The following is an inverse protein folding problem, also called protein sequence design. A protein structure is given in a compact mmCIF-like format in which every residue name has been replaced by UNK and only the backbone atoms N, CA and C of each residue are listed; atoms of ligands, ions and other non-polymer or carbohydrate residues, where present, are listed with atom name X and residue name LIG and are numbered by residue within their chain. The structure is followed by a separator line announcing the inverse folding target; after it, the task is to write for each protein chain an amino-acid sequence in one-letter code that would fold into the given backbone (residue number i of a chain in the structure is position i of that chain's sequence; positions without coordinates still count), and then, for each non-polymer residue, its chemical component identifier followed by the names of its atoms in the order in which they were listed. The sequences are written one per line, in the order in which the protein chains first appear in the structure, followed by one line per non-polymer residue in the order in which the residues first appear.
data_IF_937447930731
#
_entry.id   IF_937447930731
#
_cell.length_a   1.000
_cell.length_b   1.000
_cell.length_c   1.000
_cell.angle_alpha   90.00
_cell.angle_beta   90.00
_cell.angle_gamma   90.00
#
_symmetry.space_group_name_H-M   'P 1'
#
loop_
_entity.id
_entity.type
_entity.pdbx_description
1 polymer ?
#
# COMPACT_ATOMS: atom_id res chain seq x y z
N UNK A 1 10.86 4.21 -23.60
CA UNK A 1 10.16 4.76 -22.91
C UNK A 1 9.25 3.11 -24.18
N UNK A 2 7.86 3.11 -23.14
CA UNK A 2 6.66 2.22 -24.28
C UNK A 2 6.35 2.83 -25.53
N UNK A 3 6.19 1.71 -26.34
CA UNK A 3 4.99 2.39 -27.27
C UNK A 3 3.61 2.11 -27.00
N UNK A 4 2.48 3.31 -26.48
CA UNK A 4 1.27 2.27 -26.34
C UNK A 4 0.11 2.45 -27.03
N UNK A 5 0.15 1.68 -26.82
CA UNK A 5 -1.68 1.31 -28.18
C UNK A 5 -2.71 1.69 -27.32
N UNK A 6 -3.61 2.66 -27.77
CA UNK A 6 -5.07 2.97 -27.25
C UNK A 6 -5.75 2.34 -27.95
N UNK A 7 -6.65 1.57 -27.36
CA UNK A 7 -7.92 1.17 -27.83
C UNK A 7 -9.40 1.95 -26.68
N UNK A 8 -10.40 3.01 -26.99
CA UNK A 8 -10.69 3.58 -26.35
C UNK A 8 -12.44 3.07 -26.22
N UNK A 9 -12.62 2.39 -24.61
CA UNK A 9 -13.93 1.59 -24.83
C UNK A 9 -15.05 2.88 -25.61
N UNK A 10 -16.05 1.92 -26.21
CA UNK A 10 -17.21 2.94 -26.77
C UNK A 10 -18.39 2.54 -26.41
N UNK A 11 -18.09 1.99 -24.88
CA UNK A 11 -19.16 2.06 -23.81
C UNK A 11 -19.28 2.40 -22.45
N UNK A 12 -18.43 3.71 -22.13
CA UNK A 12 -18.14 4.43 -21.58
C UNK A 12 -19.27 4.16 -19.97
N UNK A 13 -18.81 3.47 -18.58
CA UNK A 13 -19.19 3.52 -17.83
C UNK A 13 -20.04 4.71 -17.20
N UNK A 14 -21.14 4.81 -16.57
CA UNK A 14 -21.88 6.21 -15.51
C UNK A 14 -20.66 6.16 -14.29
N UNK A 15 -20.21 7.60 -14.31
CA UNK A 15 -19.75 8.07 -13.32
C UNK A 15 -20.15 7.89 -11.88
N UNK A 16 -19.88 7.73 -10.62
CA UNK A 16 -20.94 7.55 -9.57
C UNK A 16 -21.08 9.63 -9.23
N UNK A 17 -22.31 8.98 -8.71
CA UNK A 17 -22.83 10.61 -8.60
C UNK A 17 -22.48 11.24 -7.15
N UNK A 18 -22.37 10.50 -6.48
CA UNK A 18 -21.91 11.03 -5.11
C UNK A 18 -20.72 9.98 -4.50
N UNK A 19 -19.65 10.81 -4.31
CA UNK A 19 -18.61 10.45 -4.63
C UNK A 19 -18.00 10.22 -3.05
N UNK A 20 -18.76 10.55 -2.02
CA UNK A 20 -19.20 10.19 -0.60
C UNK A 20 -19.34 8.50 -0.12
N UNK A 21 -19.98 8.13 -1.32
CA UNK A 21 -20.10 6.72 -1.50
C UNK A 21 -19.08 5.32 -2.33
N UNK A 22 -18.20 5.97 -2.29
CA UNK A 22 -17.33 5.32 -3.33
C UNK A 22 -16.65 3.73 -2.82
N UNK A 23 -16.44 3.89 -1.40
CA UNK A 23 -15.71 3.38 -0.71
C UNK A 23 -14.56 2.62 -1.29
N UNK A 24 -13.98 1.62 -0.83
CA UNK A 24 -12.68 1.33 -1.67
C UNK A 24 -12.85 -0.10 -1.99
N UNK A 25 -12.16 0.13 -3.72
CA UNK A 25 -12.04 -1.24 -4.83
C UNK A 25 -13.31 -2.10 -5.03
N UNK A 26 -14.22 -1.10 -5.16
CA UNK A 26 -15.46 -1.80 -5.34
C UNK A 26 -15.76 -1.50 -7.23
N UNK A 27 -15.60 0.08 -7.55
CA UNK A 27 -16.14 0.81 -8.42
C UNK A 27 -14.93 0.25 -9.40
N UNK A 28 -15.04 0.17 -10.40
CA UNK A 28 -13.58 -0.02 -11.78
C UNK A 28 -13.34 1.36 -12.83
N UNK A 29 -12.90 1.91 -13.21
CA UNK A 29 -12.37 3.14 -14.53
C UNK A 29 -12.95 2.23 -15.76
N UNK A 30 -12.74 3.27 -16.75
CA UNK A 30 -12.96 2.40 -17.99
C UNK A 30 -12.20 1.35 -19.11
N UNK A 31 -11.24 1.78 -18.57
CA UNK A 31 -9.51 1.13 -19.30
C UNK A 31 -9.09 0.15 -18.20
N UNK A 32 -8.41 -0.32 -18.70
CA UNK A 32 -6.89 -1.39 -18.15
C UNK A 32 -5.44 -1.38 -18.96
N UNK A 33 -4.49 -0.72 -18.50
CA UNK A 33 -3.22 -1.42 -19.09
C UNK A 33 -2.55 -2.78 -19.22
N UNK A 34 -2.41 -3.13 -19.82
CA UNK A 34 -1.77 -4.56 -20.17
C UNK A 34 -0.27 -4.46 -21.31
N UNK A 35 0.70 -5.41 -20.38
CA UNK A 35 1.65 -5.18 -21.04
C UNK A 35 2.14 -7.18 -21.18
N UNK A 36 2.67 -7.75 -22.23
CA UNK A 36 3.24 -8.84 -22.00
C UNK A 36 4.69 -9.30 -22.04
N UNK A 37 5.13 -9.95 -21.02
CA UNK A 37 6.40 -10.72 -21.27
C UNK A 37 6.50 -12.13 -21.61
N UNK A 38 7.89 -12.35 -23.04
CA UNK A 38 7.57 -14.07 -23.37
C UNK A 38 9.27 -14.21 -23.04
N UNK A 39 9.86 -14.97 -22.44
CA UNK A 39 10.87 -14.90 -22.10
C UNK A 39 12.08 -15.32 -23.34
N UNK A 40 13.07 -14.72 -23.94
CA UNK A 40 13.75 -14.35 -24.95
C UNK A 40 13.31 -13.20 -26.01
N UNK A 41 12.14 -12.40 -26.01
CA UNK A 41 11.44 -11.77 -26.18
C UNK A 41 11.78 -10.19 -25.69
N UNK A 42 11.38 -10.93 -24.29
CA UNK A 42 11.24 -9.72 -22.73
C UNK A 42 9.65 -8.80 -23.58
N UNK A 43 9.60 -7.72 -22.68
CA UNK A 43 8.05 -6.92 -22.21
C UNK A 43 7.81 -6.44 -23.78
N UNK A 44 6.85 -6.83 -24.02
CA UNK A 44 6.05 -6.03 -25.12
C UNK A 44 4.53 -6.19 -25.41
N UNK A 45 3.76 -5.11 -26.54
CA UNK A 45 2.44 -5.56 -26.68
C UNK A 45 1.88 -4.01 -25.34
N UNK A 46 2.30 -3.67 -24.85
CA UNK A 46 2.21 -2.23 -24.14
C UNK A 46 0.70 -1.73 -24.70
N UNK A 47 -0.34 -1.87 -23.86
CA UNK A 47 -1.59 -1.13 -24.83
C UNK A 47 -2.32 -0.59 -23.51
N UNK A 48 -3.26 0.17 -23.74
CA UNK A 48 -4.84 0.34 -22.97
C UNK A 48 -5.88 0.09 -23.39
N UNK A 49 -6.03 -0.97 -22.92
CA UNK A 49 -7.89 -1.20 -23.71
C UNK A 49 -8.87 -1.36 -22.36
N UNK A 50 -10.02 -1.18 -22.80
CA UNK A 50 -11.53 -0.90 -22.11
C UNK A 50 -11.19 -2.66 -20.95
N UNK A 51 -11.88 -1.89 -19.68
CA UNK A 51 -11.88 -2.77 -18.58
C UNK A 51 -12.64 -4.03 -19.11
N UNK A 52 -12.17 -5.31 -18.52
CA UNK A 52 -13.02 -6.59 -18.92
C UNK A 52 -12.16 -7.56 -18.20
N UNK A 53 -12.97 -8.91 -18.34
CA UNK A 53 -12.17 -10.16 -17.76
C UNK A 53 -10.61 -10.55 -18.00
N UNK A 54 -9.74 -10.80 -17.77
CA UNK A 54 -8.73 -11.34 -18.38
C UNK A 54 -8.91 -13.26 -18.80
N UNK A 55 -9.02 -13.68 -20.16
CA UNK A 55 -9.36 -14.96 -19.73
C UNK A 55 -7.51 -15.58 -19.57
N UNK A 56 -8.01 -16.76 -18.83
CA UNK A 56 -7.30 -17.46 -18.18
C UNK A 56 -7.47 -19.07 -18.40
N UNK A 57 -6.38 -19.74 -18.91
CA UNK A 57 -6.79 -21.37 -18.75
C UNK A 57 -6.47 -21.81 -17.42
N UNK A 58 -7.57 -22.33 -17.04
CA UNK A 58 -7.68 -23.05 -15.59
C UNK A 58 -6.03 -23.54 -14.92
N UNK A 59 -5.39 -23.90 -15.88
CA UNK A 59 -3.99 -24.46 -15.21
C UNK A 59 -3.04 -23.32 -15.53
N UNK A 60 -3.27 -21.93 -15.22
CA UNK A 60 -2.60 -20.86 -15.26
C UNK A 60 -1.69 -20.75 -13.82
N UNK A 61 -0.62 -20.85 -13.91
CA UNK A 61 0.62 -21.36 -12.64
C UNK A 61 0.45 -20.77 -11.42
N UNK A 62 -0.37 -18.77 -11.67
CA UNK A 62 -0.45 -18.19 -10.66
C UNK A 62 -1.65 -18.58 -9.94
N UNK A 63 -2.71 -19.60 -10.73
CA UNK A 63 -3.82 -19.80 -10.07
C UNK A 63 -3.64 -20.91 -8.83
N UNK A 64 -2.63 -21.48 -8.78
CA UNK A 64 -2.22 -22.80 -8.43
C UNK A 64 -1.39 -22.35 -6.97
N UNK A 65 -0.12 -21.45 -7.67
CA UNK A 65 1.55 -21.53 -7.17
C UNK A 65 1.59 -19.72 -6.43
N UNK A 66 0.88 -18.80 -6.81
CA UNK A 66 0.29 -17.58 -6.49
C UNK A 66 1.72 -16.76 -6.89
N UNK A 67 2.54 -16.87 -7.88
CA UNK A 67 3.76 -15.99 -8.44
C UNK A 67 2.98 -15.01 -8.89
N UNK A 68 2.67 -13.97 -8.11
CA UNK A 68 2.76 -12.39 -8.29
C UNK A 68 3.14 -11.29 -7.66
N UNK A 69 3.02 -10.80 -7.84
CA UNK A 69 3.38 -9.04 -7.69
C UNK A 69 2.57 -8.10 -7.94
N UNK A 70 2.12 -6.78 -6.62
CA UNK A 70 1.14 -5.87 -6.73
C UNK A 70 2.01 -4.92 -6.43
N UNK A 71 1.43 -3.90 -6.59
CA UNK A 71 1.35 -2.18 -5.83
C UNK A 71 0.79 -1.75 -5.66
N UNK A 72 0.34 -1.13 -5.30
CA UNK A 72 -0.92 0.35 -4.62
C UNK A 72 -0.38 1.63 -4.13
N UNK A 73 -0.69 2.53 -5.29
CA UNK A 73 -0.86 3.83 -5.05
C UNK A 73 -1.79 4.84 -5.10
N UNK A 74 -1.52 6.51 -5.63
CA UNK A 74 -3.09 6.78 -5.60
C UNK A 74 -2.30 8.14 -6.86
N UNK A 75 -4.10 8.54 -7.72
CA UNK A 75 -4.17 10.04 -8.01
C UNK A 75 -4.68 10.61 -7.63
N UNK A 76 -4.26 12.02 -7.57
CA UNK A 76 -4.88 12.90 -6.60
C UNK A 76 -5.34 14.31 -7.42
N UNK A 77 -6.66 14.91 -6.99
CA UNK A 77 -6.68 15.82 -8.05
C UNK A 77 -6.62 17.03 -7.03
N UNK A 78 -5.96 18.26 -7.65
CA UNK A 78 -5.62 19.46 -6.84
C UNK A 78 -6.84 20.55 -6.85
N UNK A 79 -6.99 21.15 -6.39
CA UNK A 79 -8.22 22.54 -6.39
C UNK A 79 -8.00 23.30 -8.00
N UNK A 80 -6.81 23.01 -8.69
CA UNK A 80 -6.55 23.97 -10.06
C UNK A 80 -6.78 23.14 -10.83
N UNK A 81 -7.26 21.37 -10.59
CA UNK A 81 -7.72 20.33 -11.77
C UNK A 81 -6.44 19.47 -12.22
N UNK A 82 -5.07 20.01 -11.59
CA UNK A 82 -3.98 18.84 -11.97
C UNK A 82 -4.39 18.13 -11.27
N UNK A 83 -3.88 16.60 -12.10
CA UNK A 83 -3.55 15.43 -11.99
C UNK A 83 -2.43 15.02 -11.06
N UNK A 84 -2.02 14.45 -10.20
CA UNK A 84 -0.89 13.88 -9.80
C UNK A 84 -0.99 12.86 -8.92
N UNK A 85 0.64 12.23 -9.12
CA UNK A 85 1.01 10.92 -8.70
C UNK A 85 1.94 11.55 -7.19
N UNK A 86 2.08 10.93 -6.13
CA UNK A 86 2.64 10.42 -4.93
C UNK A 86 3.79 9.48 -5.05
N UNK A 87 5.40 9.72 -4.94
CA UNK A 87 6.30 9.16 -4.90
C UNK A 87 6.23 7.94 -6.32
N UNK A 88 5.62 7.71 -7.56
CA UNK A 88 5.60 6.64 -8.19
C UNK A 88 6.93 6.11 -8.40
N UNK A 89 7.70 6.63 -8.67
CA UNK A 89 9.87 6.14 -8.41
C UNK A 89 9.99 5.04 -7.52
N UNK A 90 9.21 5.30 -5.70
CA UNK A 90 9.27 4.48 -4.67
C UNK A 90 8.47 3.59 -5.05
N UNK A 91 7.82 3.23 -5.63
CA UNK A 91 6.38 2.20 -6.03
C UNK A 91 6.90 1.46 -7.37
N UNK A 92 7.57 1.68 -8.27
CA UNK A 92 8.19 0.93 -9.43
C UNK A 92 9.40 0.61 -8.91
N UNK A 93 10.56 0.72 -8.09
CA UNK A 93 11.84 0.30 -7.07
C UNK A 93 11.32 -0.93 -6.40
N UNK A 94 10.66 -0.20 -5.32
CA UNK A 94 9.84 -1.72 -4.98
C UNK A 94 8.99 -2.82 -5.71
N UNK A 95 8.38 -2.56 -6.60
CA UNK A 95 7.99 -3.48 -7.52
C UNK A 95 8.99 -4.02 -8.06
N UNK A 96 9.62 -3.87 -8.50
CA UNK A 96 11.21 -4.39 -8.91
C UNK A 96 11.88 -4.96 -7.85
N UNK A 97 11.86 -4.69 -6.53
CA UNK A 97 12.45 -5.56 -5.67
C UNK A 97 11.60 -7.02 -5.14
N UNK A 98 10.77 -6.46 -5.66
CA UNK A 98 9.84 -7.30 -5.37
C UNK A 98 9.63 -8.78 -6.42
N UNK A 99 9.69 -8.05 -7.26
CA UNK A 99 9.99 -9.29 -8.74
C UNK A 99 11.16 -9.91 -8.74
N UNK A 100 12.50 -9.21 -8.54
CA UNK A 100 13.54 -10.30 -8.18
C UNK A 100 13.18 -11.30 -6.92
N UNK A 101 12.66 -11.45 -5.94
CA UNK A 101 12.87 -11.69 -5.00
C UNK A 101 11.39 -13.59 -5.74
N UNK A 102 10.69 -12.76 -6.23
CA UNK A 102 10.24 -13.90 -6.62
C UNK A 102 10.18 -14.20 -8.55
N UNK A 103 11.84 -14.09 -8.99
CA UNK A 103 11.98 -14.61 -10.12
C UNK A 103 10.93 -13.78 -11.53
N UNK A 104 10.44 -12.92 -10.96
CA UNK A 104 9.37 -11.96 -11.87
C UNK A 104 10.66 -10.97 -13.17
N UNK A 105 10.43 -11.16 -14.45
CA UNK A 105 11.11 -10.36 -15.11
C UNK A 105 10.71 -8.72 -14.64
N UNK A 106 11.93 -8.02 -14.46
CA UNK A 106 11.98 -6.86 -13.86
C UNK A 106 11.51 -5.47 -15.09
N UNK A 107 10.39 -4.95 -14.76
CA UNK A 107 9.90 -3.87 -15.50
C UNK A 107 11.16 -2.29 -15.03
N UNK A 108 11.58 -1.71 -15.99
CA UNK A 108 12.21 -0.38 -16.14
C UNK A 108 11.16 0.34 -15.43
N UNK A 109 12.07 0.88 -14.18
CA UNK A 109 11.18 2.29 -13.17
C UNK A 109 10.10 3.39 -14.44
N UNK A 110 11.24 3.73 -15.00
CA UNK A 110 10.46 4.69 -16.01
C UNK A 110 9.81 3.91 -16.94
N UNK A 111 9.29 2.67 -16.88
CA UNK A 111 8.34 2.09 -17.91
C UNK A 111 7.62 1.80 -17.23
N UNK A 112 7.66 1.58 -15.77
CA UNK A 112 6.32 1.05 -14.73
C UNK A 112 5.84 2.93 -14.38
N UNK A 113 6.42 3.96 -14.78
CA UNK A 113 5.90 5.24 -14.10
C UNK A 113 5.31 5.39 -15.66
N UNK A 114 5.91 4.95 -16.39
CA UNK A 114 4.99 5.72 -17.96
C UNK A 114 3.48 4.84 -17.57
N UNK A 115 3.79 3.65 -17.48
CA UNK A 115 2.05 2.74 -17.99
C UNK A 115 1.89 3.44 -16.64
N UNK A 116 1.92 3.83 -15.75
CA UNK A 116 0.75 4.65 -14.57
C UNK A 116 0.43 5.74 -15.29
N UNK A 117 1.22 6.46 -15.26
CA UNK A 117 0.97 7.98 -16.05
C UNK A 117 -0.04 8.18 -16.99
N UNK A 118 -0.03 7.09 -18.02
CA UNK A 118 -1.10 7.01 -19.55
C UNK A 118 -1.62 6.14 -18.97
N UNK A 119 -2.26 4.94 -18.29
CA UNK A 119 -3.34 4.91 -17.97
C UNK A 119 -4.29 5.97 -16.98
N UNK A 120 -3.85 6.72 -16.32
CA UNK A 120 -4.32 7.60 -15.28
C UNK A 120 -5.24 9.05 -16.25
N UNK A 121 -3.60 9.49 -17.31
CA UNK A 121 -4.39 10.49 -18.27
C UNK A 121 -5.60 10.05 -19.15
N UNK A 122 -6.08 8.74 -19.58
CA UNK A 122 -7.15 8.37 -20.55
C UNK A 122 -8.45 8.63 -19.36
N UNK A 123 -8.16 7.97 -18.31
CA UNK A 123 -9.29 8.00 -17.59
C UNK A 123 -9.41 8.90 -16.64
N UNK A 124 -8.44 9.87 -16.98
CA UNK A 124 -8.52 11.19 -15.84
C UNK A 124 -10.07 11.74 -15.46
N UNK A 125 -11.05 11.31 -15.84
CA UNK A 125 -12.14 11.81 -16.08
C UNK A 125 -12.47 11.29 -14.42
N UNK A 126 -12.30 10.06 -14.03
CA UNK A 126 -12.18 9.16 -13.09
C UNK A 126 -11.57 9.37 -11.80
N UNK A 127 -10.95 10.42 -11.60
CA UNK A 127 -9.90 11.35 -10.44
C UNK A 127 -10.93 11.66 -9.93
N UNK A 128 -10.97 11.58 -8.46
CA UNK A 128 -12.55 12.35 -8.14
C UNK A 128 -12.06 13.77 -7.61
N UNK A 129 -13.46 14.48 -7.52
CA UNK A 129 -13.35 15.79 -6.98
C UNK A 129 -13.38 16.09 -5.66
N UNK A 130 -14.23 15.48 -4.93
CA UNK A 130 -14.11 15.44 -3.55
C UNK A 130 -13.45 15.48 -2.65
N UNK A 131 -13.17 15.66 -1.36
CA UNK A 131 -12.19 16.00 -0.12
C UNK A 131 -11.50 14.71 0.13
N UNK A 132 -10.73 14.26 0.15
CA UNK A 132 -10.42 13.05 0.88
C UNK A 132 -10.40 12.08 -0.20
N UNK A 133 -11.14 12.22 -1.44
CA UNK A 133 -11.21 11.19 -2.17
C UNK A 133 -10.02 11.14 -3.32
N UNK A 134 -9.63 10.06 -3.65
CA UNK A 134 -8.24 9.79 -4.95
C UNK A 134 -8.39 8.32 -6.04
N UNK A 135 -8.21 7.93 -7.01
CA UNK A 135 -8.11 7.97 -7.88
C UNK A 135 -7.14 6.18 -7.09
N UNK A 136 -7.45 5.34 -6.58
CA UNK A 136 -6.33 3.97 -6.44
C UNK A 136 -6.10 3.35 -7.49
N UNK A 137 -4.62 3.04 -8.07
CA UNK A 137 -4.28 2.61 -8.56
C UNK A 137 -3.69 1.36 -8.30
N UNK A 138 -4.00 0.05 -8.71
CA UNK A 138 -3.49 -1.17 -8.80
C UNK A 138 -2.98 -1.52 -10.22
N UNK A 139 -1.64 -1.24 -9.74
CA UNK A 139 -0.28 -2.31 -10.74
C UNK A 139 -0.01 -3.91 -10.17
N UNK A 140 -0.31 -4.80 -10.91
CA UNK A 140 0.23 -6.06 -10.83
C UNK A 140 0.84 -6.79 -11.72
N UNK A 141 1.57 -7.66 -11.67
CA UNK A 141 2.25 -8.92 -12.41
C UNK A 141 2.31 -9.99 -12.02
N UNK A 142 1.72 -11.10 -13.09
CA UNK A 142 1.65 -12.47 -12.53
C UNK A 142 1.79 -13.45 -13.74
N UNK A 143 2.30 -14.61 -13.25
CA UNK A 143 2.90 -16.10 -13.69
C UNK A 143 1.57 -16.65 -14.71
N UNK A 144 1.99 -16.33 -16.23
CA UNK A 144 0.45 -16.97 -17.25
C UNK A 144 0.80 -17.98 -18.23
N UNK A 145 2.20 -18.94 -17.57
CA UNK A 145 2.25 -20.51 -17.82
C UNK A 145 1.14 -21.31 -17.84
N UNK A 146 1.11 -21.97 -18.52
CA UNK A 146 -0.34 -22.89 -18.61
C UNK A 146 0.86 -24.57 -18.35
N UNK A 147 -0.03 -25.07 -17.28
CA UNK A 147 1.03 -26.31 -16.23
C UNK A 147 0.75 -26.61 -14.96
N UNK A 148 0.93 -27.40 -14.28
CA UNK A 148 1.09 -27.65 -12.77
C UNK A 148 2.43 -28.24 -12.27
N UNK A 149 3.40 -27.68 -12.88
CA UNK A 149 4.76 -27.63 -12.46
C UNK A 149 5.29 -26.47 -11.58
N UNK A 150 5.80 -26.42 -10.25
CA UNK A 150 6.53 -25.07 -9.74
C UNK A 150 7.74 -25.43 -10.61
N UNK A 151 7.82 -23.71 -10.99
CA UNK A 151 8.93 -23.36 -11.74
C UNK A 151 9.01 -21.44 -11.83
N UNK A 152 9.66 -21.15 -13.05
CA UNK A 152 9.91 -19.18 -12.96
C UNK A 152 9.21 -19.20 -14.29
N UNK A 153 8.01 -18.84 -14.71
CA UNK A 153 7.61 -18.35 -15.69
C UNK A 153 7.93 -18.62 -16.74
N UNK A 154 8.10 -18.69 -18.15
CA UNK A 154 8.35 -17.74 -18.99
C UNK A 154 7.39 -16.72 -19.70
N UNK A 155 6.25 -16.81 -19.29
CA UNK A 155 5.24 -15.57 -19.74
C UNK A 155 4.75 -15.47 -18.52
N UNK A 156 4.29 -13.68 -18.85
CA UNK A 156 3.88 -12.79 -17.87
C UNK A 156 2.98 -11.90 -17.98
N UNK A 157 1.87 -11.51 -17.33
CA UNK A 157 1.16 -10.16 -17.66
C UNK A 157 1.28 -9.72 -16.84
N UNK A 158 1.78 -8.11 -17.31
CA UNK A 158 1.83 -6.83 -16.14
C UNK A 158 0.05 -6.16 -16.73
N UNK A 159 -0.52 -5.69 -15.53
CA UNK A 159 -1.42 -5.21 -15.74
C UNK A 159 -1.76 -4.15 -14.56
N UNK A 160 -2.59 -3.09 -14.98
CA UNK A 160 -2.63 -1.65 -14.08
C UNK A 160 -4.58 -1.80 -14.26
N UNK A 161 -5.38 -1.21 -13.07
CA UNK A 161 -6.21 -1.16 -13.09
C UNK A 161 -6.69 -0.11 -11.79
N UNK A 162 -7.94 0.65 -11.98
CA UNK A 162 -8.16 2.01 -11.34
C UNK A 162 -9.33 2.01 -10.85
N UNK A 163 -9.22 2.98 -9.53
CA UNK A 163 -10.75 2.45 -8.64
C UNK A 163 -10.50 3.54 -7.84
N UNK A 164 -11.91 4.32 -8.13
CA UNK A 164 -12.05 6.07 -7.94
C UNK A 164 -12.65 5.21 -5.90
N UNK A 165 -11.86 5.97 -5.20
CA UNK A 165 -12.14 5.42 -3.93
C UNK A 165 -12.35 6.87 -3.07
N UNK A 166 -13.14 6.52 -1.61
CA UNK A 166 -13.35 8.03 -1.24
C UNK A 166 -13.28 7.97 -0.11
N UNK A 167 -12.62 8.81 1.24
CA UNK A 167 -11.74 9.01 2.05
C UNK A 167 -12.05 7.74 2.71
N UNK A 168 -10.67 7.36 3.01
CA UNK A 168 -10.35 6.51 4.14
C UNK A 168 -11.20 6.32 5.49
N UNK A 169 -11.54 7.01 5.78
CA UNK A 169 -11.94 7.66 7.17
C UNK A 169 -13.13 9.11 6.77
N UNK A 170 -14.25 8.83 6.41
CA UNK A 170 -15.65 9.26 6.27
C UNK A 170 -15.85 10.19 7.58
N UNK A 171 -15.55 9.72 8.84
CA UNK A 171 -16.15 10.37 10.14
C UNK A 171 -14.58 11.43 10.57
N UNK A 172 -13.70 11.17 9.91
CA UNK A 172 -12.45 11.42 10.36
C UNK A 172 -11.73 10.69 10.83
N UNK A 173 -10.42 10.54 11.59
CA UNK A 173 -9.61 9.95 12.08
C UNK A 173 -9.60 9.51 13.24
N UNK A 174 -10.61 8.14 13.11
CA UNK A 174 -10.86 7.29 14.73
C UNK A 174 -9.71 6.38 15.01
N UNK A 175 -9.41 6.83 16.14
CA UNK A 175 -8.58 6.01 16.72
C UNK A 175 -8.63 4.15 16.86
N UNK A 176 -8.05 3.52 16.34
CA UNK A 176 -8.56 2.15 16.43
C UNK A 176 -8.15 1.51 17.42
N UNK A 177 -8.55 0.10 17.66
CA UNK A 177 -7.99 -1.30 18.74
C UNK A 177 -7.76 -1.99 18.29
N UNK A 178 -6.31 -2.65 18.51
CA UNK A 178 -5.60 -3.23 18.06
C UNK A 178 -5.08 -4.53 18.92
N UNK A 179 -5.37 -5.89 18.01
CA UNK A 179 -4.58 -6.82 18.82
C UNK A 179 -3.36 -7.65 18.31
N UNK A 180 -2.83 -7.67 19.33
CA UNK A 180 -1.13 -8.39 19.27
C UNK A 180 -1.20 -9.85 19.18
N UNK A 181 -0.74 -9.80 18.01
CA UNK A 181 -0.74 -11.64 17.57
C UNK A 181 0.47 -12.27 17.69
N UNK A 182 0.40 -13.61 19.06
CA UNK A 182 1.75 -13.89 19.46
C UNK A 182 1.42 -15.62 18.82
N UNK A 183 0.37 -15.87 18.19
CA UNK A 183 0.09 -17.65 17.57
C UNK A 183 0.72 -17.32 15.75
N UNK A 184 0.12 -16.45 15.55
CA UNK A 184 0.34 -16.22 13.73
C UNK A 184 1.82 -15.54 13.89
N UNK A 185 2.37 -15.78 12.35
CA UNK A 185 2.82 -14.97 11.94
C UNK A 185 2.74 -14.13 10.70
N UNK A 186 3.25 -13.06 10.08
CA UNK A 186 3.16 -12.57 8.88
C UNK A 186 4.14 -13.37 7.89
N UNK A 187 5.46 -12.94 8.66
CA UNK A 187 6.73 -13.17 7.82
C UNK A 187 7.70 -13.62 8.63
N UNK A 188 8.94 -14.70 8.42
CA UNK A 188 10.06 -14.98 8.57
C UNK A 188 11.10 -14.78 7.78
N UNK A 189 12.54 -14.96 8.57
CA UNK A 189 13.39 -14.40 7.78
C UNK A 189 13.82 -15.53 6.99
N UNK A 190 14.15 -14.96 5.53
CA UNK A 190 14.40 -15.86 4.25
C UNK A 190 13.01 -16.01 3.02
N UNK A 191 11.87 -15.68 3.44
CA UNK A 191 10.63 -15.65 3.15
C UNK A 191 10.55 -14.50 2.21
N UNK A 192 9.35 -14.01 2.15
CA UNK A 192 8.92 -12.96 1.12
C UNK A 192 8.11 -11.99 2.15
N UNK A 193 8.78 -11.88 3.59
CA UNK A 193 8.02 -10.41 4.23
C UNK A 193 8.26 -9.18 3.11
N UNK A 194 8.94 -8.87 2.86
CA UNK A 194 9.46 -7.36 2.51
C UNK A 194 9.46 -7.37 1.03
N UNK A 195 8.42 -8.75 -0.06
CA UNK A 195 7.73 -8.32 -1.12
C UNK A 195 6.47 -7.85 -1.19
N UNK A 196 5.90 -7.44 -1.85
CA UNK A 196 4.31 -7.07 -1.61
C UNK A 196 4.00 -8.49 -2.82
N UNK A 197 3.57 -9.04 -2.43
CA UNK A 197 3.33 -10.61 -2.76
C UNK A 197 1.73 -10.97 -1.97
N UNK A 198 0.70 -11.56 -2.57
CA UNK A 198 -0.29 -12.10 -2.68
C UNK A 198 -0.28 -13.00 -1.27
N UNK A 199 0.58 -14.21 -1.53
CA UNK A 199 0.92 -15.30 -0.64
C UNK A 199 1.15 -14.59 0.91
N UNK A 200 1.68 -13.26 1.51
CA UNK A 200 1.86 -12.90 2.39
C UNK A 200 0.35 -12.30 3.13
N UNK A 201 -0.76 -11.58 2.11
CA UNK A 201 -1.97 -11.11 2.50
C UNK A 201 -2.58 -12.21 2.73
N UNK A 202 -2.98 -13.07 1.52
CA UNK A 202 -3.45 -14.65 2.19
C UNK A 202 -3.18 -15.37 3.44
N UNK A 203 -2.02 -15.62 4.04
CA UNK A 203 -1.60 -15.91 5.55
C UNK A 203 -1.99 -15.50 6.18
N UNK A 204 -2.56 -13.35 5.84
CA UNK A 204 -2.87 -12.87 6.89
C UNK A 204 -4.51 -13.05 7.57
N UNK A 205 -5.70 -13.52 6.80
CA UNK A 205 -6.88 -13.54 6.81
C UNK A 205 -7.42 -14.15 7.74
N UNK A 206 -6.62 -15.63 8.24
CA UNK A 206 -7.01 -16.24 9.69
C UNK A 206 -7.07 -15.37 10.75
N UNK A 207 -5.83 -14.74 11.17
CA UNK A 207 -5.33 -13.63 12.77
C UNK A 207 -6.73 -12.67 12.37
N UNK A 208 -6.64 -12.14 11.22
CA UNK A 208 -7.46 -10.88 10.83
C UNK A 208 -9.32 -11.14 11.05
N UNK A 209 -9.49 -12.17 10.57
CA UNK A 209 -10.74 -13.24 11.15
C UNK A 209 -11.39 -12.80 12.71
N UNK A 210 -9.92 -13.64 13.10
CA UNK A 210 -10.33 -13.89 14.50
C UNK A 210 -9.83 -12.61 15.55
N UNK A 211 -9.17 -11.60 15.15
CA UNK A 211 -9.29 -10.08 15.85
C UNK A 211 -10.67 -9.23 15.99
N UNK A 212 -11.34 -9.62 14.52
CA UNK A 212 -12.76 -9.01 13.90
C UNK A 212 -13.87 -8.88 14.58
N UNK A 213 -13.45 -10.88 15.08
CA UNK A 213 -14.78 -11.43 15.62
C UNK A 213 -14.68 -11.62 17.45
N UNK A 214 -13.23 -10.52 17.97
CA UNK A 214 -13.57 -10.22 19.00
C UNK A 214 -13.52 -8.47 19.04
N UNK A 215 -13.61 -7.67 18.05
CA UNK A 215 -13.76 -6.56 18.43
C UNK A 215 -12.62 -5.05 17.98
N UNK A 216 -11.68 -6.29 17.50
CA UNK A 216 -10.24 -5.25 17.03
C UNK A 216 -10.14 -4.85 15.37
N UNK A 217 -9.96 -3.94 15.09
CA UNK A 217 -9.95 -3.62 13.67
C UNK A 217 -8.46 -4.32 12.93
N UNK A 218 -7.38 -4.43 13.54
CA UNK A 218 -6.40 -5.25 12.83
C UNK A 218 -5.42 -5.65 13.70
N UNK A 219 -4.35 -6.63 13.44
CA UNK A 219 -3.58 -6.88 13.91
C UNK A 219 -2.30 -6.56 14.56
N UNK A 220 -1.32 -6.45 15.52
CA UNK A 220 0.12 -5.89 15.50
C UNK A 220 1.14 -7.47 15.18
N UNK A 221 1.18 -7.71 13.84
CA UNK A 221 2.10 -8.63 13.90
C UNK A 221 3.92 -8.44 14.80
N UNK A 222 4.19 -9.68 15.70
CA UNK A 222 5.43 -9.63 16.06
C UNK A 222 6.18 -10.55 15.37
N UNK A 223 7.90 -10.30 14.99
CA UNK A 223 8.66 -11.31 14.85
C UNK A 223 8.12 -12.85 14.67
N UNK A 224 9.15 -13.51 13.54
CA UNK A 224 8.52 -15.02 13.38
C UNK A 224 9.63 -15.98 13.98
N UNK A 225 10.38 -15.31 14.54
CA UNK A 225 11.59 -16.17 15.57
C UNK A 225 11.13 -16.56 16.98
N UNK A 226 11.73 -14.84 17.50
CA UNK A 226 11.48 -14.90 18.77
C UNK A 226 9.79 -14.14 19.57
N UNK A 227 8.68 -14.17 18.62
CA UNK A 227 7.49 -13.52 18.78
C UNK A 227 7.55 -12.57 19.42
N UNK A 228 8.56 -11.81 19.77
CA UNK A 228 9.12 -10.62 20.54
C UNK A 228 8.94 -9.39 19.96
N UNK A 229 9.22 -9.13 19.04
CA UNK A 229 9.70 -7.80 18.68
C UNK A 229 8.83 -7.30 17.38
N UNK A 230 7.91 -5.86 17.53
CA UNK A 230 7.33 -6.05 16.66
C UNK A 230 7.02 -5.55 15.33
N UNK A 231 6.61 -5.56 14.22
CA UNK A 231 6.92 -5.49 13.00
C UNK A 231 6.22 -4.50 11.90
N UNK A 232 5.08 -5.33 12.23
CA UNK A 232 3.29 -4.34 11.25
C UNK A 232 2.40 -4.72 11.84
N UNK A 233 1.34 -3.69 11.41
CA UNK A 233 0.10 -3.97 11.59
C UNK A 233 -1.15 -3.90 10.28
N UNK A 234 -1.68 -5.13 10.61
CA UNK A 234 -2.43 -5.47 9.66
C UNK A 234 -1.91 -5.61 8.39
N UNK A 235 -2.06 -4.57 7.31
CA UNK A 235 -1.45 -4.35 6.03
C UNK A 235 -0.52 -3.48 6.19
N UNK A 236 -0.33 -2.49 7.10
CA UNK A 236 0.91 -1.22 7.25
C UNK A 236 1.65 -1.56 8.20
N UNK A 237 2.85 -0.24 7.86
CA UNK A 237 3.58 -0.28 9.02
C UNK A 237 3.08 0.43 10.28
N UNK A 238 4.21 0.60 10.99
CA UNK A 238 3.44 1.07 12.27
C UNK A 238 4.86 1.62 12.99
N UNK A 239 4.19 2.74 13.70
CA UNK A 239 5.57 3.43 14.57
C UNK A 239 4.62 3.82 15.99
N UNK A 240 5.60 4.07 16.96
CA UNK A 240 5.64 4.37 18.40
C UNK A 240 6.59 5.27 18.79
N UNK A 241 5.49 6.21 19.23
CA UNK A 241 5.98 7.42 20.16
C UNK A 241 6.55 7.18 21.65
N UNK A 242 7.19 7.26 21.88
CA UNK A 242 7.45 6.60 23.20
C UNK A 242 8.73 7.38 23.82
N UNK A 243 8.46 8.58 25.13
CA UNK A 243 9.44 9.32 25.61
C UNK A 243 9.69 10.42 24.76
N UNK A 244 9.24 10.86 23.85
CA UNK A 244 9.80 12.13 22.41
C UNK A 244 10.30 11.36 21.33
N UNK A 245 10.62 9.99 21.33
CA UNK A 245 11.56 9.47 20.33
C UNK A 245 10.58 8.38 19.42
N UNK A 246 10.27 8.29 18.50
CA UNK A 246 9.55 7.52 17.44
C UNK A 246 10.33 6.21 16.94
N UNK A 247 9.65 5.04 17.00
CA UNK A 247 10.25 3.55 16.92
C UNK A 247 9.69 3.27 15.68
N UNK A 248 10.21 2.73 15.02
CA UNK A 248 9.86 1.43 13.87
C UNK A 248 10.45 0.72 13.62
N UNK A 249 10.02 -1.21 13.17
CA UNK A 249 10.87 -1.76 12.94
C UNK A 249 11.73 -1.45 11.85
N UNK A 250 12.69 -1.75 11.98
CA UNK A 250 13.77 -1.83 10.77
C UNK A 250 13.63 -2.58 9.38
N UNK A 251 13.55 -2.17 8.13
CA UNK A 251 13.21 -3.29 7.12
C UNK A 251 14.26 -4.00 6.45
N UNK A 252 14.62 -5.53 7.40
CA UNK A 252 15.39 -5.78 7.51
C UNK A 252 15.56 -7.64 6.57
N UNK A 253 14.20 -7.25 5.70
CA UNK A 253 13.73 -8.58 5.26
C UNK A 253 12.96 -9.40 5.63
N UNK A 254 11.80 -9.07 6.48
CA UNK A 254 10.27 -9.16 7.49
C UNK A 254 9.88 -8.32 7.26
N UNK A 255 9.51 -7.23 6.90
CA UNK A 255 8.80 -6.11 7.16
C UNK A 255 9.03 -5.04 5.17
N UNK A 256 7.81 -4.69 5.40
CA UNK A 256 7.52 -3.80 3.72
C UNK A 256 8.22 -2.70 4.06
N UNK A 257 9.03 -2.08 3.23
CA UNK A 257 9.62 -0.93 3.17
C UNK A 257 8.37 0.15 2.71
N UNK A 258 7.56 0.50 2.63
CA UNK A 258 6.51 1.51 2.93
C UNK A 258 7.22 2.66 2.29
N UNK A 259 6.19 2.81 1.58
CA UNK A 259 6.35 4.57 0.59
C UNK A 259 6.33 5.37 1.62
N UNK A 260 4.89 5.86 2.52
CA UNK A 260 4.63 5.92 3.51
C UNK A 260 5.30 6.14 4.85
N UNK A 261 5.45 5.00 4.78
CA UNK A 261 6.49 5.10 6.32
C UNK A 261 7.90 5.55 5.76
N UNK A 262 8.82 5.71 4.53
CA UNK A 262 9.75 6.29 3.95
C UNK A 262 9.39 8.37 3.97
N UNK A 263 8.16 8.29 3.82
CA UNK A 263 8.10 9.90 3.89
C UNK A 263 7.58 10.04 5.25
N UNK A 264 7.40 9.73 6.41
CA UNK A 264 6.98 10.15 7.33
C UNK A 264 8.26 10.60 8.52
N UNK A 265 9.14 9.22 8.00
CA UNK A 265 10.70 9.05 8.82
C UNK A 265 11.22 10.10 7.96
N UNK A 266 11.10 10.56 6.87
CA UNK A 266 12.09 12.12 6.37
C UNK A 266 11.32 13.12 7.17
N UNK A 267 10.05 13.31 7.02
CA UNK A 267 9.14 14.47 7.92
C UNK A 267 9.42 14.40 9.12
N UNK A 268 9.90 13.98 10.13
CA UNK A 268 9.98 13.43 11.37
C UNK A 268 11.47 13.90 11.93
N UNK A 269 12.09 13.70 11.03
CA UNK A 269 13.63 13.76 10.68
C UNK A 269 13.99 15.41 10.81
N UNK A 270 13.18 15.87 9.47
CA UNK A 270 13.69 17.40 9.13
C UNK A 270 12.48 18.43 10.46
N UNK A 271 11.72 18.15 10.92
CA UNK A 271 11.30 18.26 12.17
C UNK A 271 11.89 18.36 13.57
N UNK A 272 12.91 17.07 13.57
CA UNK A 272 13.92 17.17 14.69
C UNK A 272 13.49 16.01 15.59
N UNK A 273 12.81 15.19 14.95
CA UNK A 273 12.59 14.07 15.98
C UNK A 273 13.78 12.99 15.50
N UNK A 274 14.17 12.14 16.62
CA UNK A 274 14.84 11.13 16.95
C UNK A 274 14.04 9.66 16.22
N UNK A 275 14.66 9.40 15.33
CA UNK A 275 13.84 8.36 14.67
C UNK A 275 14.63 6.73 14.98
N UNK A 276 13.91 6.13 15.63
CA UNK A 276 14.76 4.79 16.00
C UNK A 276 14.56 3.81 14.96
N UNK A 277 14.95 3.43 13.91
CA UNK A 277 14.56 1.80 13.37
C UNK A 277 15.36 0.67 13.89
N UNK A 278 14.65 -0.12 14.15
CA UNK A 278 15.08 -0.99 14.76
C UNK A 278 14.65 -2.39 15.61
N UNK A 279 14.80 -2.92 16.73
CA UNK A 279 13.76 -4.08 17.21
C UNK A 279 13.19 -3.53 18.43
N UNK A 280 11.61 -3.57 18.82
CA UNK A 280 11.43 -2.58 19.59
C UNK A 280 10.55 -4.17 20.66
N UNK A 281 10.47 -4.51 21.34
CA UNK A 281 9.73 -5.78 21.90
C UNK A 281 8.34 -5.18 22.35
N UNK A 282 7.67 -6.16 22.12
CA UNK A 282 6.61 -5.47 22.51
C UNK A 282 6.05 -5.79 24.60
N UNK A 283 6.80 -5.83 25.09
CA UNK A 283 6.96 -5.94 26.48
C UNK A 283 7.59 -4.64 27.06
N UNK A 284 8.47 -3.94 26.10
CA UNK A 284 9.17 -2.69 26.12
C UNK A 284 7.60 -1.70 26.14
N UNK A 285 7.17 -1.89 24.98
CA UNK A 285 5.93 -1.13 24.62
C UNK A 285 4.47 -1.27 25.35
N UNK A 286 4.53 -2.50 26.49
CA UNK A 286 3.35 -2.26 27.17
C UNK A 286 3.97 -1.61 28.45
N UNK A 287 5.08 -1.80 28.76
CA UNK A 287 6.09 -1.34 30.15
C UNK A 287 5.76 0.17 29.86
N UNK A 288 6.26 1.02 28.78
CA UNK A 288 5.80 2.33 28.40
C UNK A 288 4.56 2.66 28.25
N UNK A 289 3.81 2.21 28.29
CA UNK A 289 2.02 2.52 28.01
C UNK A 289 1.80 2.55 29.92
N UNK A 290 2.48 1.17 30.74
CA UNK A 290 2.05 1.74 32.24
C UNK A 290 2.78 2.93 32.85
N UNK A 291 3.90 2.93 32.80
CA UNK A 291 4.81 4.09 32.84
C UNK A 291 4.19 5.49 32.26
N UNK A 292 3.03 5.60 31.46
CA UNK A 292 2.49 6.88 30.98
C UNK A 292 3.47 7.53 29.96
N UNK A 293 4.42 6.72 29.35
CA UNK A 293 5.22 6.97 28.64
C UNK A 293 5.17 6.78 26.59
N UNK A 294 4.00 5.92 26.63
CA UNK A 294 3.60 5.78 25.38
C UNK A 294 2.52 6.84 25.00
N UNK A 295 3.03 7.45 24.49
CA UNK A 295 2.26 8.97 23.71
C UNK A 295 1.49 8.69 22.59
N UNK A 296 1.93 7.96 21.03
CA UNK A 296 0.85 7.74 20.09
C UNK A 296 1.62 6.88 19.77
N UNK A 297 0.31 6.09 19.10
CA UNK A 297 1.03 4.97 17.74
C UNK A 297 0.08 5.06 17.05
N UNK A 298 1.01 4.19 15.48
CA UNK A 298 -0.18 4.98 14.60
C UNK A 298 0.46 4.25 13.21
N UNK A 299 -0.61 3.65 12.51
CA UNK A 299 -0.44 2.59 11.25
C UNK A 299 -0.27 3.78 10.42
N UNK A 300 0.50 3.28 9.17
CA UNK A 300 0.81 4.15 7.99
C UNK A 300 0.91 3.43 7.07
N UNK A 301 0.08 3.94 5.47
CA UNK A 301 0.03 3.14 4.81
C UNK A 301 -0.38 3.67 3.78
N UNK A 302 -0.81 3.24 2.16
CA UNK A 302 -1.27 4.29 0.84
C UNK A 302 -2.58 4.28 1.16
N UNK A 303 -3.74 3.66 1.61
CA UNK A 303 -4.76 3.45 1.46
C UNK A 303 -5.24 4.43 3.14
N UNK A 304 -4.77 4.34 4.02
CA UNK A 304 -5.43 5.14 5.20
C UNK A 304 -4.49 6.37 5.21
N UNK A 305 -3.18 6.25 4.87
CA UNK A 305 -2.22 7.29 5.22
C UNK A 305 -1.17 7.09 6.45
N UNK A 306 -2.49 7.61 7.50
CA UNK A 306 -1.70 7.28 8.74
C UNK A 306 -3.13 6.79 9.45
N UNK A 307 -2.79 5.40 10.32
CA UNK A 307 -4.20 5.16 11.19
C UNK A 307 -3.75 4.92 12.72
N UNK A 308 -4.22 6.08 13.62
CA UNK A 308 -3.97 6.20 14.67
C UNK A 308 -4.61 5.16 15.68
N UNK A 309 -3.72 4.81 16.66
CA UNK A 309 -4.19 3.52 17.24
C UNK A 309 -4.41 3.85 19.06
N UNK A 310 -5.49 3.44 18.96
CA UNK A 310 -5.96 4.10 20.76
C UNK A 310 -6.00 2.58 22.13
N UNK A 311 -5.92 1.70 21.46
CA UNK A 311 -5.41 1.09 22.43
C UNK A 311 -4.51 -0.55 22.08
N UNK A 312 -3.93 -1.45 22.52
CA UNK A 312 -3.20 -2.61 22.41
C UNK A 312 -3.63 -3.18 23.42
N UNK A 313 -3.80 -4.61 22.87
CA UNK A 313 -4.30 -6.25 23.86
C UNK A 313 -3.22 -6.86 23.23
N UNK A 314 -2.65 -7.03 24.57
CA UNK A 314 -1.29 -8.37 24.62
C UNK A 314 -1.42 -8.93 25.69
N UNK A 315 -2.11 -10.44 25.33
CA UNK A 315 -2.60 -11.22 26.04
C UNK A 315 -3.56 -11.31 27.39
N UNK A 316 -4.33 -10.44 26.65
CA UNK A 316 -5.54 -9.64 27.83
C UNK A 316 -5.29 -9.17 28.06
N UNK A 317 -3.82 -8.40 28.29
CA UNK A 317 -3.55 -6.71 28.87
C UNK A 317 -3.65 -5.59 28.29
N UNK A 318 -4.75 -5.24 28.06
CA UNK A 318 -4.75 -3.69 27.61
C UNK A 318 -3.78 -2.59 27.81
N UNK A 319 -3.04 -1.58 27.07
CA UNK A 319 -2.63 -0.71 26.97
C UNK A 319 -3.60 0.25 26.27
N UNK A 320 -4.25 1.64 27.35
CA UNK A 320 -4.59 2.73 26.67
C UNK A 320 -3.47 3.45 25.93
N UNK A 321 -3.83 4.19 24.70
CA UNK A 321 -2.60 5.04 24.39
C UNK A 321 -2.71 6.52 24.29
N UNK A 322 -2.01 7.34 25.08
CA UNK A 322 -2.36 8.35 25.48
C UNK A 322 -3.69 8.70 26.75
N UNK A 323 -4.54 9.35 25.81
CA UNK A 323 -5.74 9.49 26.38
C UNK A 323 -6.86 8.69 25.36
N UNK A 324 -5.93 8.45 24.61
CA UNK A 324 -7.25 7.28 23.18
C UNK A 324 -7.48 8.39 22.49
N UNK A 325 -7.45 9.70 22.00
CA UNK A 325 -7.56 9.87 21.12
C UNK A 325 -6.50 10.27 20.13
N UNK A 326 -6.81 10.67 19.27
CA UNK A 326 -5.42 11.02 18.03
C UNK A 326 -4.44 12.03 18.86
N UNK A 327 -3.11 11.92 18.81
CA UNK A 327 -2.25 12.48 19.23
C UNK A 327 -2.03 13.50 18.10
N UNK A 328 -1.08 14.61 18.53
CA UNK A 328 -0.90 15.74 17.78
C UNK A 328 0.24 15.59 16.66
N UNK A 329 1.19 14.50 17.02
CA UNK A 329 2.04 14.33 15.79
C UNK A 329 1.37 13.82 14.57
N UNK A 330 0.68 12.52 15.09
CA UNK A 330 -0.24 12.00 14.31
C UNK A 330 -1.00 12.69 13.46
N UNK A 331 -1.28 13.85 14.04
CA UNK A 331 -2.47 14.49 13.02
C UNK A 331 -1.89 15.34 12.29
N UNK A 332 -0.80 16.22 12.69
CA UNK A 332 0.25 16.85 11.90
C UNK A 332 1.02 16.01 10.62
N UNK A 333 1.22 14.84 10.81
CA UNK A 333 1.71 13.79 9.52
C UNK A 333 0.82 13.50 8.52
N UNK A 334 -0.68 13.16 9.27
CA UNK A 334 -1.80 13.40 8.20
C UNK A 334 -2.35 14.30 7.74
N UNK A 335 -2.00 15.63 8.37
CA UNK A 335 -2.56 16.67 7.74
C UNK A 335 -1.07 17.61 6.76
N UNK A 336 -0.23 17.05 7.20
CA UNK A 336 1.05 17.45 5.95
C UNK A 336 1.25 16.65 4.65
N UNK A 337 0.95 15.02 4.78
CA UNK A 337 1.21 14.32 3.88
C UNK A 337 -0.28 14.48 3.00
N UNK A 338 -1.34 14.53 3.54
CA UNK A 338 -2.43 14.73 2.36
C UNK A 338 -2.63 16.16 2.35
N UNK A 339 -1.91 17.11 2.70
CA UNK A 339 -1.77 18.50 1.81
C UNK A 339 -0.79 18.31 0.82
N UNK A 340 0.33 17.97 1.13
CA UNK A 340 1.43 17.56 -0.14
C UNK A 340 0.09 17.19 -1.05
N UNK A 341 -0.14 15.70 -1.30
CA UNK A 341 -0.41 14.80 -1.77
C UNK A 341 -1.73 15.53 -2.65
N UNK A 342 -2.55 16.62 -2.27
CA UNK A 342 -3.49 17.08 -3.06
C UNK A 342 -3.33 18.40 -2.99
N UNK A 343 -1.72 18.79 -3.06
CA UNK A 343 -1.59 20.29 -3.24
C UNK A 343 -1.91 21.73 -2.92
N UNK A 344 -2.43 21.59 -1.46
CA UNK A 344 -2.72 22.48 -0.24
C UNK A 344 -1.39 23.20 0.11
N UNK A 345 -0.31 21.90 0.21
CA UNK A 345 0.67 22.48 0.68
C UNK A 345 2.27 22.40 -0.25
N UNK A 346 3.06 22.89 -0.36
CA UNK A 346 3.91 23.08 -1.28
C UNK A 346 4.79 21.46 -1.07
N UNK A 347 4.90 21.06 -2.02
CA UNK A 347 6.34 20.00 -2.38
C UNK A 347 7.30 20.44 -2.22
N UNK A 348 8.08 20.63 -1.16
CA UNK A 348 9.42 20.87 -0.98
C UNK A 348 10.84 19.44 -1.48
N UNK A 349 9.59 18.20 -1.68
CA UNK A 349 10.68 17.18 -1.36
C UNK A 349 10.87 16.62 -2.88
N UNK A 350 9.96 17.29 -3.98
CA UNK A 350 9.60 16.51 -5.12
C UNK A 350 9.85 15.42 -4.98
N UNK A 351 8.00 15.16 -4.09
CA UNK A 351 7.49 13.94 -4.10
C UNK A 351 6.76 13.55 -4.99
N UNK A 352 6.34 14.99 -5.49
CA UNK A 352 4.72 15.14 -6.56
C UNK A 352 5.40 15.14 -8.11
N UNK A 353 4.58 14.19 -8.89
CA UNK A 353 4.86 14.14 -10.25
C UNK A 353 3.40 14.52 -11.07
N UNK A 354 3.44 15.01 -11.87
CA UNK A 354 2.36 15.46 -12.55
C UNK A 354 1.61 14.77 -13.79
N UNK A 355 1.10 14.11 -13.82
CA UNK A 355 0.76 13.42 -14.94
C UNK A 355 0.35 13.87 -16.07
N UNK A 356 1.31 13.70 -16.73
CA UNK A 356 0.95 14.63 -18.23
C UNK A 356 -0.20 14.28 -18.89
N UNK A 357 -0.48 15.19 -19.79
CA UNK A 357 -1.08 15.05 -21.46
C UNK A 357 -0.46 14.15 -22.44
N UNK A 358 -1.23 12.55 -22.62
CA UNK A 358 -0.39 11.53 -23.43
C UNK A 358 -1.19 11.66 -24.58
N UNK A 359 -2.45 11.21 -24.22
CA UNK A 359 -3.91 10.97 -25.46
C UNK A 359 -4.62 12.09 -25.88
#
# INVERSE_FOLDING_TARGET
MLDIKLTRTTSPKAKPADESKLGFGQIFTDHMFLMDYTAGEGWHDARIVPYAPLPLDPATVVLHYAQEIFEGMKAYRTADGTVQLFRPDCNATRFQDSADRLCIPRIPAEDFVQAVEALVDVDRDWVPHSDGASLYIRPFCFANDVGLGVHASKHYIFCIICSPSGAYYAEGLDPVRIYVEDEYIRAAPGLTGFTKCGGNYAASIKAGELAEEQGFSQVLWLDGVEKKYVEEVGSMNIMFKIDGKVYTAACTGTVLPGVTRRSIIELLRDWGYEVVEGKLAIADVMQAARDGKLEEVFGTGTAAVVSPVKELDWKGEQALIGDGQIGPLTQKLYDTLTGIQWGKLPDEKGWIVPVKQMF
#
